data_IF_787022408315
#
_entry.id   IF_787022408315
#
_cell.length_a   1.000
_cell.length_b   1.000
_cell.length_c   1.000
_cell.angle_alpha   90.00
_cell.angle_beta   90.00
_cell.angle_gamma   90.00
#
_symmetry.space_group_name_H-M   'P 1'
#
loop_
_entity.id
_entity.type
_entity.pdbx_description
1 polymer ?
#
# COMPACT_ATOMS: atom_id res chain seq x y z
N UNK A 1 -61.22 -0.80 15.50
CA UNK A 1 -60.40 -1.58 14.14
C UNK A 1 -59.59 -1.03 14.22
N UNK A 2 -58.76 -0.22 14.68
CA UNK A 2 -57.52 0.70 13.76
C UNK A 2 -56.65 0.41 14.89
N UNK A 3 -56.03 -0.25 15.50
CA UNK A 3 -54.77 -0.67 16.67
C UNK A 3 -53.84 -2.06 15.95
N UNK A 4 -54.33 -2.45 14.78
CA UNK A 4 -53.35 -3.26 14.20
C UNK A 4 -52.66 -2.94 12.82
N UNK A 5 -52.33 -1.40 12.83
CA UNK A 5 -51.41 -1.22 11.91
C UNK A 5 -50.30 -0.71 12.19
N UNK A 6 -49.87 -0.68 13.43
CA UNK A 6 -48.90 -0.11 14.13
C UNK A 6 -47.62 -1.22 14.65
N UNK A 7 -48.07 -2.40 14.49
CA UNK A 7 -47.15 -3.23 14.39
C UNK A 7 -46.43 -4.14 13.46
N UNK A 8 -46.11 -3.39 12.48
CA UNK A 8 -45.91 -3.99 11.11
C UNK A 8 -44.21 -2.58 10.54
N UNK A 9 -44.26 -2.09 11.67
CA UNK A 9 -43.15 -0.66 11.31
C UNK A 9 -41.41 -0.87 12.11
N UNK A 10 -41.81 -2.23 13.08
CA UNK A 10 -40.62 -2.71 13.73
C UNK A 10 -39.53 -3.77 13.45
N UNK A 11 -39.95 -4.10 12.01
CA UNK A 11 -38.93 -5.59 11.78
C UNK A 11 -38.37 -4.79 10.07
N UNK A 12 -37.87 -3.72 9.83
CA UNK A 12 -36.64 -3.16 9.19
C UNK A 12 -35.54 -3.62 9.83
N UNK A 13 -35.23 -4.72 10.34
CA UNK A 13 -33.85 -5.71 10.74
C UNK A 13 -32.46 -4.77 9.70
N UNK A 14 -31.94 -4.14 11.10
CA UNK A 14 -30.76 -3.30 10.43
C UNK A 14 -30.06 -3.79 9.56
N UNK A 15 -29.60 -3.68 8.18
CA UNK A 15 -28.96 -3.63 7.33
C UNK A 15 -27.46 -3.42 8.10
N UNK A 16 -26.90 -4.00 8.40
CA UNK A 16 -25.35 -3.67 8.98
C UNK A 16 -24.41 -3.25 7.59
N UNK A 17 -24.52 -2.20 7.22
CA UNK A 17 -23.55 -1.91 6.42
C UNK A 17 -21.96 -2.23 7.03
N UNK A 18 -21.34 -3.67 6.91
CA UNK A 18 -20.04 -4.06 6.97
C UNK A 18 -19.42 -3.19 5.88
N UNK A 19 -19.22 -1.95 6.03
CA UNK A 19 -18.13 -1.26 5.41
C UNK A 19 -16.93 -1.96 6.03
N UNK A 20 -16.45 -3.47 5.22
CA UNK A 20 -15.18 -3.87 5.33
C UNK A 20 -14.09 -2.84 4.97
N UNK A 21 -13.22 -2.45 6.13
CA UNK A 21 -11.91 -1.53 5.83
C UNK A 21 -11.35 -2.60 4.85
N UNK A 22 -11.26 -2.29 3.62
CA UNK A 22 -10.19 -2.51 2.93
C UNK A 22 -9.10 -2.58 3.96
N UNK A 23 -7.96 -3.32 3.93
CA UNK A 23 -6.45 -2.95 4.47
C UNK A 23 -6.29 -2.41 2.77
N UNK A 24 -5.54 -1.45 3.39
CA UNK A 24 -4.23 -0.76 2.48
C UNK A 24 -3.27 -1.51 2.41
N UNK A 25 -3.42 -2.43 1.42
CA UNK A 25 -1.42 -2.73 1.65
C UNK A 25 -0.97 -2.11 1.46
N UNK A 26 -0.15 -1.66 2.68
CA UNK A 26 0.94 -0.58 3.07
C UNK A 26 1.91 -0.97 1.79
N UNK A 27 2.77 -0.40 1.46
CA UNK A 27 3.89 -0.40 0.11
C UNK A 27 4.66 0.67 0.36
N UNK A 28 5.93 0.56 0.09
CA UNK A 28 7.14 1.47 0.52
C UNK A 28 8.24 0.99 -0.98
N UNK A 29 8.44 1.96 -1.89
CA UNK A 29 9.01 2.18 -3.14
C UNK A 29 10.70 2.56 -3.25
N UNK A 30 11.01 1.29 -3.17
CA UNK A 30 12.85 1.55 -2.92
C UNK A 30 13.30 1.41 -4.22
N UNK A 31 14.46 2.52 -4.76
CA UNK A 31 14.62 3.15 -5.96
C UNK A 31 16.11 2.75 -6.12
N UNK A 32 16.94 1.34 -6.44
CA UNK A 32 18.06 0.64 -6.00
C UNK A 32 19.26 0.45 -7.37
N UNK A 33 20.42 0.94 -6.75
CA UNK A 33 21.25 0.96 -7.74
C UNK A 33 22.05 -0.43 -7.56
N UNK A 34 22.04 -0.67 -6.15
CA UNK A 34 22.25 -1.78 -6.14
C UNK A 34 21.93 -3.50 -6.35
N UNK A 35 22.19 -4.17 -7.35
CA UNK A 35 21.89 -5.34 -7.55
C UNK A 35 22.76 -6.49 -7.17
N UNK A 36 21.93 -6.97 -5.76
CA UNK A 36 22.36 -8.52 -4.89
C UNK A 36 21.06 -9.04 -4.31
N UNK A 37 21.66 -10.84 -4.67
CA UNK A 37 20.51 -11.48 -4.19
C UNK A 37 20.35 -11.42 -2.70
N UNK A 38 21.33 -10.67 -1.73
CA UNK A 38 20.91 -10.38 -0.66
C UNK A 38 20.35 -9.43 -0.31
N UNK A 39 19.70 -8.54 -0.99
CA UNK A 39 19.09 -7.22 -0.71
C UNK A 39 17.49 -7.66 -1.07
N UNK A 40 17.15 -8.62 -2.24
CA UNK A 40 15.93 -9.27 -2.69
C UNK A 40 15.77 -9.63 -0.98
N UNK A 41 16.59 -10.96 -0.50
CA UNK A 41 15.88 -11.62 0.85
C UNK A 41 15.62 -10.61 1.94
N UNK A 42 16.80 -9.56 2.34
CA UNK A 42 16.18 -9.02 3.21
C UNK A 42 14.50 -7.55 3.37
N UNK A 43 14.91 -7.18 1.95
CA UNK A 43 13.25 -7.29 1.39
C UNK A 43 11.71 -8.24 1.09
N UNK A 44 12.44 -9.53 1.25
CA UNK A 44 11.53 -10.46 1.36
C UNK A 44 10.59 -10.68 3.06
N UNK A 45 12.23 -10.61 3.44
CA UNK A 45 11.85 -10.82 5.13
C UNK A 45 11.48 -9.66 5.68
N UNK A 46 11.63 -8.41 5.06
CA UNK A 46 11.14 -7.09 5.70
C UNK A 46 9.35 -6.76 5.61
N UNK A 47 8.56 -7.61 4.27
CA UNK A 47 7.73 -7.95 4.23
C UNK A 47 7.08 -9.47 5.10
N UNK A 48 7.72 -9.86 5.47
CA UNK A 48 7.43 -10.84 5.82
C UNK A 48 7.15 -10.14 7.39
N UNK A 49 8.09 -9.66 7.91
CA UNK A 49 7.72 -8.99 9.33
C UNK A 49 6.59 -8.21 9.44
N UNK A 50 6.87 -7.47 8.78
CA UNK A 50 6.11 -5.85 8.71
C UNK A 50 4.23 -6.03 8.04
N UNK A 51 4.55 -6.49 7.04
CA UNK A 51 3.29 -6.87 6.27
C UNK A 51 3.27 -5.89 5.27
N UNK A 52 4.48 -4.88 5.01
CA UNK A 52 4.28 -3.92 4.20
C UNK A 52 5.15 -4.36 2.79
N UNK A 53 4.37 -4.40 1.86
CA UNK A 53 5.07 -4.51 0.43
C UNK A 53 6.26 -3.90 0.09
N UNK A 54 7.23 -4.41 -0.82
CA UNK A 54 8.35 -4.10 -0.69
C UNK A 54 7.54 -3.53 -2.59
N UNK A 55 7.92 -2.24 -3.22
CA UNK A 55 7.96 -1.96 -4.42
C UNK A 55 9.52 -1.42 -5.17
N UNK A 56 10.46 -2.79 -5.76
CA UNK A 56 11.68 -2.46 -5.95
C UNK A 56 11.73 -2.10 -7.44
N UNK A 57 12.15 -0.65 -7.42
CA UNK A 57 12.62 -0.16 -9.37
C UNK A 57 14.02 -0.15 -8.83
N UNK A 58 14.72 -0.88 -10.42
CA UNK A 58 16.06 -1.40 -10.41
C UNK A 58 16.80 -0.43 -11.46
N UNK A 59 17.94 0.36 -11.60
CA UNK A 59 18.30 1.00 -12.78
C UNK A 59 19.67 1.91 -11.79
N UNK A 60 20.83 2.67 -13.16
CA UNK A 60 22.13 3.34 -12.72
C UNK A 60 21.24 4.22 -11.98
N UNK A 61 22.73 4.62 -11.40
CA UNK A 61 22.01 5.64 -10.01
C UNK A 61 21.66 7.05 -10.87
N UNK A 62 22.38 7.52 -11.85
CA UNK A 62 22.11 8.53 -12.67
C UNK A 62 20.43 8.66 -13.25
N UNK A 63 20.19 7.47 -13.23
CA UNK A 63 19.04 6.89 -14.32
C UNK A 63 17.85 7.65 -13.27
N UNK A 64 17.81 6.64 -12.16
CA UNK A 64 16.97 6.66 -11.04
C UNK A 64 17.01 8.26 -10.63
N UNK A 65 18.15 8.91 -9.64
CA UNK A 65 17.92 10.29 -9.73
C UNK A 65 17.30 11.06 -10.67
N UNK A 66 17.93 10.84 -12.08
CA UNK A 66 16.60 11.65 -13.19
C UNK A 66 15.85 11.84 -13.63
N UNK A 67 14.77 10.56 -12.63
CA UNK A 67 14.08 10.42 -12.70
C UNK A 67 13.21 10.13 -11.88
N UNK A 68 13.53 10.89 -10.37
CA UNK A 68 12.87 11.09 -9.06
C UNK A 68 12.91 12.37 -9.23
N UNK A 69 13.91 13.71 -9.91
CA UNK A 69 13.75 14.77 -10.44
C UNK A 69 12.69 15.61 -11.30
N UNK A 70 12.70 14.59 -12.02
CA UNK A 70 11.48 14.65 -13.31
C UNK A 70 10.22 14.16 -13.12
N UNK A 71 10.24 13.32 -12.13
CA UNK A 71 8.45 13.32 -11.04
C UNK A 71 8.09 14.36 -9.93
N UNK A 72 9.60 14.64 -9.80
CA UNK A 72 9.84 15.90 -8.56
C UNK A 72 8.29 15.60 -7.28
N UNK A 73 7.66 16.78 -6.78
CA UNK A 73 6.72 16.07 -5.59
C UNK A 73 5.69 15.03 -5.84
N UNK A 74 5.79 14.47 -7.22
CA UNK A 74 4.66 13.45 -7.50
C UNK A 74 5.87 12.25 -7.15
N UNK A 75 7.29 12.09 -7.31
CA UNK A 75 7.70 10.90 -7.33
C UNK A 75 6.93 9.65 -6.19
N UNK A 76 6.84 8.71 -6.76
CA UNK A 76 6.37 7.40 -5.54
C UNK A 76 7.68 7.00 -4.61
N UNK A 77 8.72 7.28 -5.40
CA UNK A 77 9.89 6.84 -4.25
C UNK A 77 9.90 7.13 -2.78
N UNK A 78 10.20 6.15 -2.10
CA UNK A 78 10.39 6.69 -0.52
C UNK A 78 11.90 6.47 -0.36
N UNK A 79 12.82 5.78 -0.86
CA UNK A 79 13.67 5.65 -0.46
C UNK A 79 14.59 5.63 -2.02
N UNK A 80 16.05 5.68 -1.77
CA UNK A 80 17.05 5.66 -2.88
C UNK A 80 18.17 5.12 -2.38
N UNK A 81 18.59 4.02 -2.69
CA UNK A 81 19.40 3.18 -2.51
C UNK A 81 20.72 3.10 -3.98
N UNK A 82 21.80 3.81 -3.46
CA UNK A 82 22.80 4.24 -4.37
C UNK A 82 24.25 3.77 -3.92
N UNK A 83 25.37 3.20 -4.62
CA UNK A 83 26.64 3.27 -4.71
C UNK A 83 27.52 4.63 -4.81
N UNK A 84 28.78 4.60 -4.03
CA UNK A 84 29.31 5.66 -3.83
C UNK A 84 29.93 6.19 -5.55
#
# INVERSE_FOLDING_TARGET
MFRLLAAVLIAASGLAIAVGAKAETQEVNIYSARHYDTDLALYDRFTEETGIRVNLIEGESDELIARIEREGKYSPADILVTVD
#
